data_IF_109439934829
#
_entry.id   IF_109439934829
#
_cell.length_a   1.000
_cell.length_b   1.000
_cell.length_c   1.000
_cell.angle_alpha   90.00
_cell.angle_beta   90.00
_cell.angle_gamma   90.00
#
_symmetry.space_group_name_H-M   'P 1'
#
loop_
_entity.id
_entity.type
_entity.pdbx_description
1 polymer ?
#
# COMPACT_ATOMS: atom_id res chain seq x y z
N UNK A 1 3.49 -29.28 -2.81
CA UNK A 1 5.13 -28.92 -2.50
C UNK A 1 5.53 -27.20 -2.58
N UNK A 2 5.56 -26.21 -3.75
CA UNK A 2 5.71 -25.09 -3.67
C UNK A 2 5.08 -24.35 -2.74
N UNK A 3 3.89 -24.54 -2.64
CA UNK A 3 2.76 -23.76 -1.81
C UNK A 3 3.48 -24.18 -0.15
N UNK A 4 3.41 -25.31 0.10
CA UNK A 4 4.20 -25.76 1.32
C UNK A 4 5.18 -25.52 1.41
N UNK A 5 6.45 -25.39 0.60
CA UNK A 5 7.87 -24.59 1.02
C UNK A 5 7.48 -23.10 0.53
N UNK A 6 6.74 -22.26 -0.04
CA UNK A 6 6.05 -21.08 0.23
C UNK A 6 6.08 -20.61 1.54
N UNK A 7 4.46 -21.00 2.28
CA UNK A 7 4.66 -20.86 3.51
C UNK A 7 5.66 -20.93 4.66
N UNK A 8 6.32 -22.64 4.36
CA UNK A 8 7.54 -22.56 5.22
C UNK A 8 8.57 -21.22 5.04
N UNK A 9 8.34 -21.02 4.30
CA UNK A 9 10.14 -19.33 3.86
C UNK A 9 9.10 -18.57 4.24
N UNK A 10 7.74 -18.25 4.25
CA UNK A 10 7.07 -17.38 4.78
C UNK A 10 7.27 -16.94 6.29
N UNK A 11 6.89 -18.30 6.73
CA UNK A 11 6.80 -18.61 8.35
C UNK A 11 8.48 -18.34 8.95
N UNK A 12 9.40 -18.72 8.00
CA UNK A 12 11.11 -18.28 8.42
C UNK A 12 11.26 -17.07 8.61
N UNK A 13 10.54 -16.13 7.71
CA UNK A 13 10.68 -14.59 7.29
C UNK A 13 9.90 -14.06 8.67
N UNK A 14 8.61 -14.78 9.32
CA UNK A 14 8.30 -13.73 10.64
C UNK A 14 8.73 -14.36 11.43
N UNK A 15 9.67 -15.52 11.56
CA UNK A 15 10.22 -16.07 12.87
C UNK A 15 11.66 -15.47 12.66
N UNK A 16 12.54 -14.81 11.43
CA UNK A 16 13.21 -13.89 11.74
C UNK A 16 13.13 -12.08 12.22
N UNK A 17 11.78 -11.86 11.54
CA UNK A 17 11.49 -10.44 11.64
C UNK A 17 11.36 -10.38 13.78
N UNK A 18 11.11 -11.63 13.91
CA UNK A 18 10.39 -11.59 15.53
C UNK A 18 11.47 -11.86 16.33
N UNK A 19 12.64 -12.28 15.98
CA UNK A 19 13.66 -12.79 16.73
C UNK A 19 14.73 -11.02 16.68
N UNK A 20 14.27 -10.33 15.16
CA UNK A 20 15.18 -9.10 15.38
C UNK A 20 14.33 -8.25 16.22
N UNK A 21 13.27 -8.04 16.08
CA UNK A 21 12.30 -7.69 17.28
C UNK A 21 12.91 -7.52 18.92
N UNK A 22 12.91 -8.66 19.06
CA UNK A 22 13.35 -9.89 20.40
C UNK A 22 14.63 -8.90 20.64
N UNK A 23 15.52 -8.86 19.87
CA UNK A 23 16.70 -8.47 20.08
C UNK A 23 17.35 -6.86 19.77
N UNK A 24 16.34 -6.12 19.51
CA UNK A 24 15.79 -4.67 19.31
C UNK A 24 15.89 -4.26 20.75
N UNK A 25 14.88 -4.84 21.49
CA UNK A 25 14.19 -5.04 22.47
C UNK A 25 15.31 -5.08 23.59
N UNK A 26 16.00 -6.17 23.70
CA UNK A 26 17.11 -6.62 24.74
C UNK A 26 18.26 -5.42 24.38
N UNK A 27 18.66 -5.17 23.45
CA UNK A 27 19.05 -3.95 23.30
C UNK A 27 19.07 -2.62 23.67
N UNK A 28 17.53 -2.74 23.65
CA UNK A 28 16.85 -0.94 24.26
C UNK A 28 17.31 -0.07 23.31
N UNK A 29 17.42 -0.43 21.91
CA UNK A 29 17.37 0.80 20.76
C UNK A 29 16.35 1.58 20.64
N UNK A 30 15.28 1.28 21.10
CA UNK A 30 13.89 2.03 21.27
C UNK A 30 14.44 3.35 22.27
N UNK A 31 15.30 3.08 23.24
CA UNK A 31 15.69 3.65 24.51
C UNK A 31 17.01 5.25 23.64
N UNK A 32 17.63 3.99 23.61
CA UNK A 32 19.11 4.87 22.50
C UNK A 32 18.51 5.90 21.26
N UNK A 33 17.32 5.17 20.66
CA UNK A 33 17.21 6.04 19.57
C UNK A 33 16.30 7.12 20.17
N UNK A 34 15.66 7.01 21.73
CA UNK A 34 15.02 8.18 22.22
C UNK A 34 16.06 9.39 22.77
N UNK A 35 17.62 9.23 22.65
CA UNK A 35 18.64 9.53 23.24
C UNK A 35 18.43 9.63 24.80
N UNK A 36 17.76 8.29 24.98
CA UNK A 36 17.78 7.71 26.63
C UNK A 36 19.04 7.08 27.56
N UNK A 37 20.09 6.80 26.72
CA UNK A 37 21.40 6.08 26.76
C UNK A 37 22.24 6.98 26.52
N UNK A 38 22.97 7.75 27.42
CA UNK A 38 23.71 8.87 27.80
C UNK A 38 24.78 8.18 27.65
N UNK A 39 25.62 7.24 27.34
CA UNK A 39 26.99 6.58 26.78
C UNK A 39 26.95 6.22 25.58
N UNK A 40 25.75 6.74 24.42
CA UNK A 40 26.42 6.40 22.82
C UNK A 40 26.82 7.57 22.20
N UNK A 41 27.42 7.58 21.66
CA UNK A 41 27.59 9.03 20.30
C UNK A 41 26.24 8.86 19.31
N UNK A 42 26.52 10.33 19.18
CA UNK A 42 25.35 10.75 18.50
C UNK A 42 25.20 9.94 17.07
N UNK A 43 26.36 9.65 16.10
CA UNK A 43 26.16 8.82 15.30
C UNK A 43 25.61 7.35 15.48
N UNK A 44 26.15 7.03 16.81
CA UNK A 44 25.37 5.60 17.09
C UNK A 44 23.83 5.65 17.68
N UNK A 45 23.64 6.99 18.27
CA UNK A 45 22.02 7.18 18.30
C UNK A 45 21.50 7.38 16.44
N UNK A 46 21.65 7.95 15.78
CA UNK A 46 21.08 8.04 14.35
C UNK A 46 21.19 6.55 13.81
N UNK A 47 22.66 5.70 14.19
CA UNK A 47 21.96 4.26 13.40
C UNK A 47 20.91 3.88 13.94
N UNK A 48 20.85 3.53 15.86
CA UNK A 48 20.10 2.85 16.10
C UNK A 48 18.50 3.42 15.89
N UNK A 49 18.22 4.64 15.99
CA UNK A 49 16.83 5.68 15.71
C UNK A 49 16.62 5.03 13.93
N UNK A 50 17.52 4.77 12.71
CA UNK A 50 17.50 4.07 11.41
C UNK A 50 17.20 2.50 11.23
N UNK A 51 17.72 2.04 12.80
CA UNK A 51 17.59 0.86 12.87
C UNK A 51 16.19 0.38 12.87
N UNK A 52 15.48 1.05 13.80
CA UNK A 52 13.99 1.18 14.57
C UNK A 52 13.48 1.18 13.66
N UNK A 53 13.74 2.42 13.19
CA UNK A 53 12.69 2.76 12.31
C UNK A 53 12.74 1.73 10.90
N UNK A 54 13.89 1.06 10.03
CA UNK A 54 13.82 0.15 9.43
C UNK A 54 13.05 -0.95 9.77
N UNK A 55 13.52 -1.80 10.95
CA UNK A 55 13.03 -2.98 11.88
C UNK A 55 11.53 -2.49 11.23
N UNK A 56 10.83 -1.06 12.36
CA UNK A 56 9.19 -1.08 12.24
C UNK A 56 8.37 -0.98 10.93
N UNK A 57 9.31 -0.34 10.04
CA UNK A 57 8.66 -0.64 8.08
C UNK A 57 8.71 -2.11 7.85
N UNK A 58 9.39 -2.98 8.09
CA UNK A 58 9.87 -4.43 7.56
C UNK A 58 8.48 -4.85 8.79
N UNK A 59 8.46 -4.59 9.77
CA UNK A 59 7.61 -5.68 10.68
C UNK A 59 6.10 -5.32 10.30
N UNK A 60 5.60 -3.99 10.10
CA UNK A 60 4.26 -3.47 9.97
C UNK A 60 4.10 -3.94 8.78
N UNK A 61 5.07 -3.49 7.63
CA UNK A 61 4.45 -4.16 6.44
C UNK A 61 4.15 -5.56 6.37
N UNK A 62 4.66 -6.86 6.69
CA UNK A 62 4.81 -8.00 6.72
C UNK A 62 3.08 -8.17 7.75
N UNK A 63 3.03 -7.94 8.63
CA UNK A 63 1.97 -7.79 9.59
C UNK A 63 0.73 -7.60 8.70
N UNK A 64 0.62 -6.37 8.11
CA UNK A 64 -0.19 -6.08 7.33
C UNK A 64 -0.64 -6.82 6.66
N UNK A 65 0.22 -7.02 5.48
CA UNK A 65 -0.23 -7.88 4.52
C UNK A 65 -0.55 -9.82 4.72
N UNK A 66 -0.07 -9.88 6.00
CA UNK A 66 -0.44 -11.41 6.74
C UNK A 66 -1.92 -11.30 7.33
N UNK A 67 -2.58 -10.08 7.55
CA UNK A 67 -3.38 -9.90 8.29
C UNK A 67 -3.29 -9.84 9.75
N UNK A 68 -2.77 -10.02 10.23
CA UNK A 68 -1.88 -9.65 11.83
C UNK A 68 -1.71 -8.51 12.20
N UNK A 69 -1.81 -8.28 13.78
CA UNK A 69 -1.76 -7.16 14.30
C UNK A 69 0.23 -6.90 14.42
N UNK A 70 0.53 -5.15 14.03
CA UNK A 70 1.74 -5.51 14.26
C UNK A 70 2.46 -5.59 15.79
N UNK A 71 3.48 -6.01 15.96
CA UNK A 71 4.11 -6.50 17.25
C UNK A 71 4.61 -5.20 17.85
N UNK A 72 5.20 -4.44 17.14
CA UNK A 72 6.00 -3.07 17.47
C UNK A 72 4.35 -1.84 17.51
N UNK A 73 4.63 -0.88 19.04
CA UNK A 73 3.44 -0.13 18.61
C UNK A 73 3.80 1.01 18.31
N UNK A 74 2.43 2.01 17.82
CA UNK A 74 3.23 3.50 17.14
C UNK A 74 4.03 4.26 17.74
N UNK A 75 4.43 3.99 18.93
CA UNK A 75 5.20 4.76 20.14
C UNK A 75 6.31 4.78 19.97
N UNK A 76 7.21 3.92 18.77
CA UNK A 76 8.40 3.31 18.76
C UNK A 76 8.99 4.14 17.52
N UNK A 77 8.70 5.23 17.03
CA UNK A 77 9.48 6.42 16.85
C UNK A 77 9.14 7.63 17.17
N UNK A 78 10.01 8.28 17.63
CA UNK A 78 9.28 9.53 18.88
C UNK A 78 9.91 10.88 18.54
N UNK A 79 10.34 10.60 17.56
CA UNK A 79 11.09 11.92 16.72
C UNK A 79 10.41 11.61 15.13
N UNK A 80 10.01 12.61 14.96
CA UNK A 80 9.41 12.83 13.30
C UNK A 80 11.00 13.27 12.62
N UNK A 81 11.72 11.86 12.13
CA UNK A 81 12.68 12.40 10.98
C UNK A 81 12.71 14.26 10.85
N UNK A 82 13.25 14.82 10.68
CA UNK A 82 14.27 15.77 10.05
C UNK A 82 14.11 15.36 8.60
N UNK A 83 13.55 16.14 7.75
CA UNK A 83 13.68 15.33 6.44
C UNK A 83 14.93 16.74 5.59
N UNK A 84 15.37 17.30 6.41
CA UNK A 84 16.39 17.95 6.41
C UNK A 84 18.17 17.97 5.31
N UNK A 85 17.69 16.60 5.44
CA UNK A 85 18.48 15.23 4.97
C UNK A 85 17.82 15.16 3.34
N UNK A 86 16.69 15.57 3.03
CA UNK A 86 15.94 15.59 1.70
C UNK A 86 16.32 14.41 1.09
N UNK A 87 16.29 12.80 1.54
CA UNK A 87 16.46 11.94 0.36
C UNK A 87 16.80 10.33 1.31
N UNK A 88 15.93 10.40 2.52
CA UNK A 88 15.55 9.57 3.16
C UNK A 88 14.50 8.01 3.00
N UNK A 89 14.77 7.26 2.01
CA UNK A 89 13.58 6.29 1.89
C UNK A 89 13.34 5.30 3.26
N UNK A 90 13.86 5.87 3.73
CA UNK A 90 14.07 5.10 5.08
C UNK A 90 13.14 5.71 6.09
N UNK A 91 12.89 6.39 6.39
CA UNK A 91 12.02 7.72 6.83
C UNK A 91 10.65 7.91 6.01
N UNK A 92 10.78 7.94 4.92
CA UNK A 92 9.45 7.35 4.17
C UNK A 92 8.63 6.09 4.18
N UNK A 93 9.44 5.06 4.39
CA UNK A 93 8.88 3.85 4.46
C UNK A 93 8.49 3.82 5.92
N UNK A 94 8.96 4.38 6.94
CA UNK A 94 8.48 4.56 8.21
C UNK A 94 7.57 4.97 8.84
N UNK A 95 7.23 6.73 8.30
CA UNK A 95 5.91 7.17 7.87
C UNK A 95 5.06 6.60 7.28
N UNK A 96 4.98 5.80 6.32
CA UNK A 96 3.79 5.14 5.62
C UNK A 96 3.63 4.15 6.70
N UNK A 97 4.52 3.74 7.45
CA UNK A 97 3.94 2.10 8.37
C UNK A 97 3.20 2.71 9.29
N UNK A 98 3.66 3.54 9.83
CA UNK A 98 3.01 4.41 10.67
C UNK A 98 1.21 4.82 10.08
N UNK A 99 1.08 5.26 9.42
CA UNK A 99 0.11 6.10 8.62
C UNK A 99 -0.60 4.30 8.38
N UNK A 100 -0.16 3.12 8.09
CA UNK A 100 -0.97 1.67 7.82
C UNK A 100 -1.34 0.96 9.11
N UNK A 101 -0.65 1.33 9.91
CA UNK A 101 -1.03 0.81 11.36
C UNK A 101 -2.24 2.06 11.96
N UNK A 102 -1.99 3.22 11.75
CA UNK A 102 -3.05 4.05 12.25
C UNK A 102 -4.28 3.80 11.45
N UNK A 103 -4.19 3.69 10.30
CA UNK A 103 -5.54 2.90 9.71
C UNK A 103 -6.07 2.01 9.84
N UNK A 104 -4.93 0.78 10.18
CA UNK A 104 -5.28 -0.41 11.23
C UNK A 104 -6.34 -0.18 12.18
N UNK A 105 -5.55 0.37 13.09
CA UNK A 105 -6.46 0.98 14.53
C UNK A 105 -7.34 1.49 14.19
N UNK A 106 -8.00 2.41 13.46
CA UNK A 106 -9.05 2.89 12.93
C UNK A 106 -10.01 2.24 12.45
N UNK A 107 -9.94 1.44 11.27
CA UNK A 107 -10.97 0.56 10.94
C UNK A 107 -10.83 -0.93 11.34
N UNK A 108 -9.49 -1.59 11.79
CA UNK A 108 -9.65 -2.93 12.28
C UNK A 108 -9.47 -3.31 13.27
N UNK A 109 -9.50 -2.12 13.92
CA UNK A 109 -9.50 -2.33 15.93
C UNK A 109 -11.11 -3.57 16.28
N UNK A 110 -10.53 -4.09 17.78
CA UNK A 110 -11.52 -5.43 18.04
C UNK A 110 -12.83 -4.01 18.38
N UNK A 111 -12.66 -2.85 18.42
CA UNK A 111 -13.85 -1.86 19.06
C UNK A 111 -14.54 -1.45 17.51
N UNK A 112 -13.54 -1.43 16.22
CA UNK A 112 -13.88 -0.80 15.28
C UNK A 112 -14.96 -1.64 14.38
N UNK A 113 -14.43 -3.45 14.88
CA UNK A 113 -15.15 -4.07 13.86
C UNK A 113 -16.68 -4.32 14.95
N UNK A 114 -16.61 -3.77 15.95
CA UNK A 114 -17.64 -4.41 16.66
C UNK A 114 -19.30 -3.57 15.64
N UNK A 115 -20.05 -4.35 16.04
CA UNK A 115 -21.44 -4.17 14.38
C UNK A 115 -22.50 -3.10 15.39
N UNK A 116 -21.99 -2.76 16.23
CA UNK A 116 -22.75 -1.46 16.93
C UNK A 116 -22.39 -0.31 16.70
N UNK A 117 -21.74 -0.16 15.85
CA UNK A 117 -21.13 0.83 15.10
C UNK A 117 -21.70 2.01 14.47
N UNK A 118 -22.09 3.30 14.26
CA UNK A 118 -23.25 3.98 13.54
C UNK A 118 -22.34 3.91 12.65
N UNK A 119 -23.31 4.28 11.35
CA UNK A 119 -22.90 5.02 9.86
C UNK A 119 -22.23 5.64 10.15
N UNK A 120 -22.66 7.15 11.11
CA UNK A 120 -21.98 8.26 11.73
C UNK A 120 -19.93 8.10 12.01
N UNK A 121 -20.26 7.04 13.14
CA UNK A 121 -19.06 6.41 13.61
C UNK A 121 -18.01 6.06 12.77
N UNK A 122 -18.51 5.07 11.92
CA UNK A 122 -17.98 4.04 10.27
C UNK A 122 -17.44 5.57 10.07
N UNK A 123 -18.59 6.27 8.96
CA UNK A 123 -18.14 7.51 8.39
C UNK A 123 -16.57 8.28 8.51
N UNK A 124 -16.66 8.55 9.96
CA UNK A 124 -15.59 9.28 10.81
C UNK A 124 -14.11 8.87 10.87
N UNK A 125 -14.29 7.53 11.20
CA UNK A 125 -12.85 6.67 11.13
C UNK A 125 -12.35 6.67 9.74
N UNK A 126 -13.29 6.36 8.66
CA UNK A 126 -13.04 6.84 7.42
C UNK A 126 -12.63 8.10 6.83
N UNK A 127 -12.99 8.95 7.12
CA UNK A 127 -12.50 10.47 7.13
C UNK A 127 -11.11 10.58 8.25
N UNK A 128 -10.67 10.12 9.43
CA UNK A 128 -9.74 10.11 9.75
C UNK A 128 -8.28 9.29 9.03
N UNK A 129 -8.65 8.14 8.67
CA UNK A 129 -8.26 7.60 7.46
C UNK A 129 -7.60 8.33 6.49
N UNK A 130 -8.69 8.82 5.98
CA UNK A 130 -8.19 9.70 4.66
C UNK A 130 -7.17 11.11 5.36
N UNK A 131 -7.52 11.78 5.86
CA UNK A 131 -7.03 12.33 6.96
C UNK A 131 -5.49 12.07 7.04
N UNK A 132 -5.33 11.20 7.66
CA UNK A 132 -3.42 10.82 7.84
C UNK A 132 -3.06 10.43 6.41
N UNK A 133 -3.53 9.89 5.39
CA UNK A 133 -3.23 9.87 4.47
C UNK A 133 -2.77 10.58 3.65
N UNK A 134 -3.45 12.04 3.99
CA UNK A 134 -3.18 13.58 3.53
C UNK A 134 -2.11 14.33 3.83
N UNK A 135 -1.88 13.88 5.30
CA UNK A 135 -1.11 14.74 6.08
C UNK A 135 0.51 13.58 5.63
N UNK A 136 0.15 12.41 5.98
CA UNK A 136 1.96 11.83 5.16
C UNK A 136 2.14 12.30 3.75
N UNK A 137 1.14 12.61 3.03
CA UNK A 137 1.69 12.70 1.74
C UNK A 137 2.21 14.48 1.60
N UNK A 138 1.62 15.25 1.93
CA UNK A 138 1.99 16.51 2.59
C UNK A 138 3.05 17.05 3.42
N UNK A 139 3.23 15.80 4.02
CA UNK A 139 4.94 16.10 4.70
C UNK A 139 5.80 15.62 4.00
N UNK A 140 5.89 14.74 2.72
CA UNK A 140 6.70 14.67 2.23
C UNK A 140 7.60 15.37 1.86
N UNK A 141 9.08 15.56 1.33
CA UNK A 141 9.66 16.43 0.81
C UNK A 141 9.53 16.94 -0.99
N UNK A 142 9.43 17.81 -1.37
CA UNK A 142 9.61 17.72 -3.38
C UNK A 142 10.52 17.15 -3.52
N UNK A 143 10.31 16.62 -4.67
CA UNK A 143 9.01 15.98 -5.48
C UNK A 143 8.14 15.36 -5.32
N UNK A 144 8.17 14.38 -3.79
CA UNK A 144 7.87 13.09 -3.48
C UNK A 144 6.48 13.68 -3.29
N UNK A 145 6.15 14.25 -2.71
CA UNK A 145 4.58 15.04 -2.00
C UNK A 145 3.45 15.03 -3.20
N UNK A 146 4.48 15.34 -4.30
CA UNK A 146 3.31 15.03 -5.68
C UNK A 146 3.45 13.84 -6.63
N UNK A 147 4.31 12.98 -5.87
CA UNK A 147 4.61 11.59 -6.55
C UNK A 147 3.09 10.50 -6.93
N UNK A 148 1.66 11.10 -6.61
CA UNK A 148 0.85 10.58 -6.62
C UNK A 148 0.30 11.26 -8.04
N UNK A 149 0.72 11.84 -8.92
CA UNK A 149 0.81 12.51 -10.18
C UNK A 149 1.38 11.37 -11.02
N UNK A 150 1.28 10.85 -12.48
CA UNK A 150 1.66 10.52 -12.76
C UNK A 150 2.24 11.47 -14.23
N UNK A 151 2.07 12.89 -14.55
CA UNK A 151 2.50 13.81 -14.92
C UNK A 151 3.87 14.48 -14.42
N UNK A 152 3.59 14.25 -12.86
CA UNK A 152 4.79 14.70 -12.03
C UNK A 152 6.24 13.54 -12.19
N UNK A 153 5.81 12.47 -12.27
CA UNK A 153 6.80 11.60 -12.37
C UNK A 153 7.93 11.68 -13.71
N UNK A 154 6.50 12.00 -14.83
CA UNK A 154 7.17 12.19 -16.20
C UNK A 154 8.04 13.32 -16.15
N UNK A 155 8.18 14.36 -15.39
CA UNK A 155 9.15 15.47 -15.38
C UNK A 155 10.30 15.45 -14.63
N UNK A 156 10.42 14.01 -13.93
CA UNK A 156 11.54 13.91 -13.04
C UNK A 156 12.72 13.92 -13.95
N UNK A 157 13.78 14.28 -14.17
CA UNK A 157 14.48 13.92 -14.90
C UNK A 157 15.86 13.22 -14.19
N UNK A 158 16.29 12.90 -12.44
CA UNK A 158 17.20 12.42 -12.01
C UNK A 158 16.62 10.98 -11.65
N UNK A 159 17.23 9.94 -12.06
CA UNK A 159 16.85 8.70 -12.11
C UNK A 159 16.26 8.17 -10.73
N UNK A 160 17.31 8.78 -9.66
CA UNK A 160 17.32 8.44 -8.43
C UNK A 160 16.12 9.20 -7.63
N UNK A 161 15.71 10.26 -7.56
CA UNK A 161 14.63 10.72 -7.27
C UNK A 161 13.34 9.85 -8.21
N UNK A 162 13.60 10.05 -9.21
CA UNK A 162 12.41 9.09 -10.26
C UNK A 162 11.86 7.56 -9.23
N UNK A 163 13.13 7.17 -9.31
CA UNK A 163 12.75 5.40 -8.36
C UNK A 163 12.03 6.07 -7.29
N UNK A 164 12.57 7.07 -6.03
CA UNK A 164 12.05 7.10 -4.52
C UNK A 164 10.25 7.81 -5.27
N UNK A 165 10.42 8.43 -6.23
CA UNK A 165 8.84 8.80 -6.43
C UNK A 165 7.98 7.79 -7.29
N UNK A 166 8.85 6.62 -7.65
CA UNK A 166 7.92 5.26 -7.91
C UNK A 166 7.25 4.71 -6.56
N UNK A 167 8.60 4.75 -5.86
CA UNK A 167 7.85 3.64 -4.06
C UNK A 167 7.09 4.28 -3.80
N UNK A 168 6.98 6.03 -2.98
CA UNK A 168 6.19 6.88 -3.23
C UNK A 168 4.81 6.72 -3.85
N UNK A 169 4.77 6.79 -5.35
CA UNK A 169 3.27 6.34 -6.15
C UNK A 169 2.88 5.15 -5.91
N UNK A 170 3.62 4.21 -5.52
CA UNK A 170 3.09 2.40 -5.34
C UNK A 170 2.74 2.76 -3.97
N UNK A 171 3.02 3.25 -2.49
CA UNK A 171 2.98 3.30 -1.39
C UNK A 171 1.29 4.10 -0.96
N UNK A 172 0.93 5.53 -1.84
CA UNK A 172 0.24 6.24 -2.10
C UNK A 172 -1.20 5.59 -2.50
N UNK A 173 -0.81 4.67 -3.52
CA UNK A 173 -1.78 3.68 -4.31
C UNK A 173 -2.32 2.93 -3.72
N UNK A 174 -1.30 2.30 -2.64
CA UNK A 174 -1.22 0.69 -2.19
C UNK A 174 -2.76 1.28 -0.40
N UNK A 175 -2.26 2.30 -0.39
CA UNK A 175 -2.56 2.93 0.88
C UNK A 175 -4.44 3.18 0.95
N UNK A 176 -4.50 4.15 -0.32
CA UNK A 176 -5.65 4.08 -0.85
C UNK A 176 -6.62 3.07 -0.85
N UNK A 177 -5.73 1.92 -1.19
CA UNK A 177 -6.64 0.78 -1.54
C UNK A 177 -7.22 -0.01 0.13
N UNK A 178 -6.12 0.00 0.66
CA UNK A 178 -5.75 -0.22 1.99
C UNK A 178 -7.11 -0.11 3.18
N UNK A 179 -7.41 2.07 2.73
CA UNK A 179 -8.24 2.34 3.00
C UNK A 179 -9.46 2.27 2.86
N UNK A 180 -10.24 2.22 1.63
CA UNK A 180 -11.37 2.50 0.64
C UNK A 180 -12.06 1.14 0.12
N UNK A 181 -10.89 -0.03 0.31
CA UNK A 181 -11.55 -1.46 -0.46
C UNK A 181 -12.64 -2.06 0.33
N UNK A 182 -12.39 -1.88 2.24
CA UNK A 182 -13.06 -2.51 3.09
C UNK A 182 -14.62 -2.05 3.07
N UNK A 183 -14.75 -0.72 2.71
CA UNK A 183 -16.16 0.35 2.34
C UNK A 183 -17.00 -0.22 1.46
N UNK A 184 -16.22 -0.86 0.10
CA UNK A 184 -17.20 -1.12 -1.06
C UNK A 184 -18.15 -2.23 -0.80
N UNK A 185 -18.23 -3.58 -0.37
CA UNK A 185 -18.83 -4.18 0.20
C UNK A 185 -20.59 -3.59 0.94
N UNK A 186 -21.57 -4.26 0.30
CA UNK A 186 -22.67 -3.69 0.95
C UNK A 186 -22.74 -4.37 2.51
N UNK A 187 -22.92 -3.86 3.22
CA UNK A 187 -22.58 -3.74 4.97
C UNK A 187 -24.62 -4.31 5.06
N UNK A 188 -24.93 -5.39 5.03
CA UNK A 188 -26.31 -5.62 5.04
C UNK A 188 -26.60 -4.75 6.62
N UNK A 189 -27.37 -3.91 6.62
CA UNK A 189 -28.04 -2.99 7.91
C UNK A 189 -29.48 -3.11 7.35
N UNK A 190 -30.23 -3.52 8.58
CA UNK A 190 -31.66 -3.99 8.42
C UNK A 190 -32.40 -2.17 8.55
N UNK A 191 -31.86 -1.15 8.62
CA UNK A 191 -32.15 0.28 9.07
C UNK A 191 -31.85 1.02 7.48
N UNK A 192 -32.92 0.74 7.54
CA UNK A 192 -33.98 1.78 6.13
C UNK A 192 -33.19 3.45 5.83
N UNK A 193 -32.95 3.78 6.79
CA UNK A 193 -33.20 5.55 6.98
C UNK A 193 -31.55 6.00 7.25
N UNK A 194 -30.31 4.73 7.42
CA UNK A 194 -28.95 4.92 7.34
C UNK A 194 -28.48 4.49 6.51
N UNK A 195 -29.38 3.98 5.49
CA UNK A 195 -29.29 3.21 4.05
C UNK A 195 -28.18 4.22 2.93
N UNK A 196 -29.04 5.84 2.63
CA UNK A 196 -28.05 6.56 2.11
C UNK A 196 -27.02 7.12 2.23
N UNK A 197 -26.25 7.42 3.66
CA UNK A 197 -25.36 7.91 4.09
C UNK A 197 -24.26 7.11 3.81
N UNK A 198 -24.55 5.63 3.82
CA UNK A 198 -23.71 4.66 3.53
C UNK A 198 -23.49 4.48 2.23
N UNK A 199 -24.45 4.29 1.83
CA UNK A 199 -24.36 4.20 0.03
C UNK A 199 -23.53 5.14 -0.88
N UNK A 200 -23.63 6.77 -0.09
CA UNK A 200 -23.16 7.62 -0.97
C UNK A 200 -21.13 7.55 -0.26
N UNK A 201 -21.09 6.93 0.73
CA UNK A 201 -20.34 6.58 1.54
C UNK A 201 -19.19 5.82 0.66
N UNK A 202 -19.84 4.50 0.37
CA UNK A 202 -19.73 3.59 -0.87
C UNK A 202 -19.26 4.02 -2.05
N UNK A 203 -20.05 4.29 -2.17
CA UNK A 203 -19.81 5.22 -3.68
C UNK A 203 -18.41 5.77 -4.10
N UNK A 204 -18.36 6.97 -3.18
CA UNK A 204 -17.02 7.64 -2.86
C UNK A 204 -15.82 6.73 -2.70
N UNK A 205 -16.64 5.52 -1.91
CA UNK A 205 -15.34 4.73 -1.67
C UNK A 205 -14.77 4.24 -3.17
N UNK A 206 -15.45 3.64 -3.71
CA UNK A 206 -15.74 2.63 -5.20
C UNK A 206 -14.83 3.80 -6.73
N UNK A 207 -15.16 4.56 -6.21
CA UNK A 207 -15.10 5.92 -7.42
C UNK A 207 -13.11 6.34 -7.04
N UNK A 208 -12.94 6.56 -5.42
CA UNK A 208 -11.43 6.70 -5.32
C UNK A 208 -10.49 5.20 -5.75
N UNK A 209 -11.48 4.24 -5.22
CA UNK A 209 -10.35 2.72 -5.69
C UNK A 209 -9.96 3.06 -7.28
N UNK A 210 -11.22 3.29 -7.87
CA UNK A 210 -10.93 3.40 -9.29
C UNK A 210 -10.40 4.47 -9.97
N UNK A 211 -10.10 5.56 -9.13
CA UNK A 211 -9.31 6.81 -9.81
C UNK A 211 -7.72 6.05 -9.64
N UNK A 212 -7.41 5.80 -8.42
CA UNK A 212 -6.50 5.24 -8.16
C UNK A 212 -5.80 3.66 -9.21
N UNK A 213 -6.77 3.12 -9.24
CA UNK A 213 -6.63 1.91 -10.47
C UNK A 213 -6.20 2.22 -11.55
N UNK A 214 -7.22 3.45 -12.46
CA UNK A 214 -6.09 3.87 -13.34
C UNK A 214 -5.26 5.13 -13.68
N UNK A 215 -4.97 5.39 -12.59
CA UNK A 215 -3.54 6.01 -11.97
C UNK A 215 -2.52 5.41 -12.22
N UNK A 216 -2.49 4.06 -11.76
CA UNK A 216 -1.99 2.54 -12.02
C UNK A 216 -1.65 2.33 -13.22
N UNK A 217 -3.09 1.76 -13.91
CA UNK A 217 -2.86 1.54 -15.43
C UNK A 217 -1.73 2.59 -16.01
N UNK A 218 -2.36 3.87 -16.22
CA UNK A 218 -1.90 4.40 -17.07
C UNK A 218 0.07 4.62 -16.49
N UNK A 219 0.16 4.54 -15.44
CA UNK A 219 1.94 4.78 -15.52
C UNK A 219 2.41 3.56 -15.71
N UNK A 220 1.88 2.36 -15.42
CA UNK A 220 2.42 0.88 -16.23
C UNK A 220 2.29 1.06 -17.95
N UNK A 221 1.22 1.80 -18.34
CA UNK A 221 1.55 1.81 -19.42
C UNK A 221 2.42 2.19 -20.24
N UNK A 222 2.65 3.43 -19.23
CA UNK A 222 3.76 4.56 -20.18
C UNK A 222 4.80 4.10 -19.90
N UNK A 223 5.23 2.99 -19.90
CA UNK A 223 6.66 2.38 -20.16
C UNK A 223 7.68 2.96 -19.18
N UNK A 224 7.59 4.08 -18.72
CA UNK A 224 8.48 4.85 -17.53
C UNK A 224 9.01 3.97 -16.36
N UNK A 225 7.88 3.34 -15.57
CA UNK A 225 7.87 2.79 -14.78
C UNK A 225 9.07 1.66 -14.84
N UNK A 226 8.17 0.65 -15.97
CA UNK A 226 9.34 -0.68 -16.66
C UNK A 226 10.71 -0.39 -16.52
N UNK A 227 10.96 0.77 -17.23
CA UNK A 227 12.45 1.36 -17.51
C UNK A 227 12.86 1.79 -16.42
N UNK A 228 12.69 2.18 -16.15
CA UNK A 228 13.47 3.36 -14.64
C UNK A 228 13.23 3.05 -13.13
N UNK A 229 12.11 2.11 -12.91
CA UNK A 229 11.31 2.01 -11.51
C UNK A 229 11.68 0.76 -11.20
N UNK A 230 11.82 -0.42 -11.95
CA UNK A 230 12.06 -1.62 -11.30
C UNK A 230 13.83 -1.89 -10.93
N UNK A 231 13.27 -1.84 -9.53
CA UNK A 231 14.72 -2.40 -9.36
C UNK A 231 15.14 -3.89 -9.17
N UNK A 232 16.01 -4.34 -10.28
CA UNK A 232 16.81 -5.21 -10.90
C UNK A 232 17.48 -6.15 -9.70
N UNK A 233 16.76 -6.87 -8.66
CA UNK A 233 16.63 -7.48 -7.37
C UNK A 233 17.41 -8.70 -8.31
N UNK A 234 19.23 -8.53 -8.52
CA UNK A 234 20.29 -9.80 -8.97
C UNK A 234 19.86 -10.62 -7.83
N UNK A 235 18.80 -11.61 -7.74
CA UNK A 235 19.07 -12.65 -6.73
C UNK A 235 17.49 -13.49 -6.39
N UNK A 236 16.45 -12.59 -6.94
CA UNK A 236 14.97 -12.96 -6.26
C UNK A 236 14.38 -13.64 -7.76
N UNK A 237 14.19 -15.02 -7.85
CA UNK A 237 13.36 -15.17 -9.00
C UNK A 237 12.09 -15.30 -8.37
N UNK A 238 11.29 -14.91 -7.28
CA UNK A 238 9.90 -14.91 -7.38
C UNK A 238 8.77 -14.01 -7.13
N UNK A 239 9.20 -12.75 -7.43
CA UNK A 239 8.63 -10.95 -7.83
C UNK A 239 9.40 -10.47 -8.26
N UNK A 240 9.25 -10.88 -9.85
CA UNK A 240 10.05 -9.79 -11.19
C UNK A 240 9.91 -8.99 -10.88
N UNK A 241 7.71 -8.48 -10.35
CA UNK A 241 7.11 -7.00 -10.82
C UNK A 241 7.15 -6.63 -9.44
N UNK A 242 7.60 -6.61 -8.49
CA UNK A 242 7.89 -5.85 -7.18
C UNK A 242 6.44 -5.52 -6.84
N UNK A 243 6.30 -3.99 -6.23
CA UNK A 243 5.05 -3.36 -5.67
C UNK A 243 4.00 -3.16 -6.93
N UNK A 244 4.53 -2.57 -8.00
CA UNK A 244 3.58 -2.37 -9.08
C UNK A 244 2.84 -3.34 -9.81
N UNK A 245 2.95 -4.96 -9.94
CA UNK A 245 2.77 -5.47 -10.25
C UNK A 245 1.89 -6.22 -9.20
N UNK A 246 1.61 -6.42 -8.21
CA UNK A 246 0.49 -6.44 -6.96
C UNK A 246 -0.57 -5.16 -6.89
N UNK A 247 -0.37 -3.54 -7.33
CA UNK A 247 -0.81 -3.00 -7.54
C UNK A 247 -1.92 -3.22 -9.14
N UNK A 248 -1.35 -3.44 -9.66
CA UNK A 248 -1.89 -3.60 -11.47
C UNK A 248 -3.41 -4.88 -10.75
N UNK A 249 -2.83 -6.29 -10.83
CA UNK A 249 -3.80 -7.19 -9.99
C UNK A 249 -4.95 -6.34 -9.42
N UNK A 250 -4.74 -5.53 -8.25
CA UNK A 250 -5.64 -5.26 -7.36
C UNK A 250 -6.82 -3.93 -8.17
N UNK A 251 -5.74 -3.07 -9.29
CA UNK A 251 -6.69 -2.07 -10.12
C UNK A 251 -7.35 -3.03 -10.91
N UNK A 252 -6.76 -4.21 -11.35
CA UNK A 252 -8.06 -4.81 -12.52
C UNK A 252 -9.11 -5.29 -11.91
N UNK A 253 -8.73 -5.60 -10.17
CA UNK A 253 -10.31 -6.07 -9.43
C UNK A 253 -11.06 -4.84 -9.29
N UNK A 254 -10.80 -3.58 -9.44
CA UNK A 254 -11.70 -2.34 -9.21
C UNK A 254 -12.13 -2.41 -10.48
N UNK A 255 -11.34 -2.35 -11.47
CA UNK A 255 -12.03 -1.99 -13.36
C UNK A 255 -12.86 -2.82 -13.69
N UNK A 256 -12.99 -4.10 -13.10
CA UNK A 256 -13.76 -5.64 -13.35
C UNK A 256 -15.11 -4.99 -12.71
N UNK A 257 -15.07 -4.76 -11.39
CA UNK A 257 -16.39 -4.30 -10.21
C UNK A 257 -16.64 -3.09 -10.70
N UNK A 258 -16.07 -2.07 -11.11
CA UNK A 258 -16.40 -0.72 -11.51
C UNK A 258 -17.62 -0.83 -13.43
N UNK A 259 -16.51 -1.81 -14.03
CA UNK A 259 -17.67 -2.56 -15.77
C UNK A 259 -18.80 -3.47 -14.53
N UNK A 260 -18.60 -4.23 -13.97
CA UNK A 260 -20.02 -5.06 -13.95
C UNK A 260 -20.78 -3.87 -13.13
N UNK A 261 -20.55 -3.08 -12.28
CA UNK A 261 -21.80 -2.79 -11.17
C UNK A 261 -21.89 -1.11 -11.39
N UNK A 262 -21.35 -0.90 -12.98
CA UNK A 262 -21.38 0.88 -13.02
C UNK A 262 -22.38 0.95 -14.18
N UNK A 263 -22.86 2.04 -14.19
CA UNK A 263 -23.80 2.38 -15.06
C UNK A 263 -22.68 2.68 -16.68
N UNK A 264 -23.92 2.95 -17.75
CA UNK A 264 -23.08 2.57 -19.20
C UNK A 264 -22.24 3.29 -19.64
N UNK A 265 -22.67 4.68 -18.85
CA UNK A 265 -21.51 5.71 -19.30
C UNK A 265 -20.04 5.58 -18.19
N UNK A 266 -20.11 5.24 -17.16
CA UNK A 266 -18.96 4.54 -15.96
C UNK A 266 -18.19 2.93 -16.91
N UNK A 267 -18.92 2.73 -17.92
CA UNK A 267 -18.29 1.30 -18.10
C UNK A 267 -17.56 1.35 -19.83
N UNK A 268 -17.94 3.15 -20.54
CA UNK A 268 -17.34 3.46 -21.30
C UNK A 268 -15.85 4.29 -21.21
N UNK A 269 -16.15 4.95 -20.05
CA UNK A 269 -14.83 4.93 -19.02
C UNK A 269 -14.19 3.71 -18.71
N UNK A 270 -14.06 3.07 -17.94
CA UNK A 270 -13.39 1.89 -17.81
C UNK A 270 -12.87 0.68 -18.66
N UNK A 271 -13.63 0.46 -19.81
CA UNK A 271 -13.85 -0.40 -20.88
C UNK A 271 -12.05 -0.71 -21.62
N UNK A 272 -11.53 0.84 -21.78
CA UNK A 272 -10.02 1.17 -22.03
C UNK A 272 -9.07 0.38 -21.58
N UNK A 273 -9.62 0.23 -20.29
CA UNK A 273 -8.07 0.50 -18.83
C UNK A 273 -8.18 -0.95 -18.67
N UNK A 274 -9.22 -1.90 -19.09
CA UNK A 274 -9.68 -3.20 -19.36
C UNK A 274 -8.06 -3.75 -20.48
N UNK A 275 -8.25 -3.19 -21.67
CA UNK A 275 -8.15 -3.61 -22.60
C UNK A 275 -6.47 -3.16 -22.32
N UNK A 276 -6.14 -2.05 -21.67
CA UNK A 276 -4.87 -1.64 -21.16
C UNK A 276 -4.40 -2.98 -20.43
N UNK A 277 -5.10 -3.06 -19.63
CA UNK A 277 -4.32 -4.20 -18.73
C UNK A 277 -3.83 -5.34 -19.28
N UNK A 278 -4.71 -5.91 -20.31
CA UNK A 278 -4.89 -7.35 -21.28
C UNK A 278 -3.33 -7.12 -21.99
N UNK A 279 -2.93 -5.64 -22.63
CA UNK A 279 -2.13 -5.62 -23.07
C UNK A 279 -0.54 -5.74 -22.63
N UNK A 280 -1.09 -5.59 -20.89
CA UNK A 280 0.07 -5.12 -19.97
C UNK A 280 0.40 -6.46 -19.30
N UNK A 281 -0.37 -7.30 -19.15
CA UNK A 281 -0.23 -8.82 -18.53
C UNK A 281 0.07 -9.51 -19.43
N UNK A 282 -0.35 -9.42 -21.09
CA UNK A 282 0.40 -10.11 -21.89
C UNK A 282 1.65 -9.99 -22.49
N UNK A 283 2.31 -8.69 -22.22
CA UNK A 283 3.74 -8.62 -21.87
C UNK A 283 4.27 -9.15 -20.68
N UNK A 284 3.47 -8.71 -19.78
CA UNK A 284 4.26 -9.66 -18.46
C UNK A 284 4.60 -11.07 -18.26
N UNK A 285 3.20 -11.71 -19.25
CA UNK A 285 3.50 -13.32 -19.30
C UNK A 285 4.64 -13.56 -20.15
N UNK A 286 4.81 -12.74 -21.06
CA UNK A 286 6.05 -13.48 -22.18
C UNK A 286 7.18 -13.28 -21.07
N UNK A 287 7.56 -12.16 -20.09
CA UNK A 287 9.16 -11.95 -19.39
C UNK A 287 8.83 -13.12 -18.10
N UNK A 288 8.35 -13.58 -18.01
CA UNK A 288 7.93 -14.92 -16.45
C UNK A 288 7.54 -16.52 -17.33
N UNK A 289 8.08 -17.55 -16.65
CA UNK A 289 8.17 -18.92 -17.08
C UNK A 289 6.48 -18.97 -16.47
N UNK A 290 5.70 -17.84 -15.96
CA UNK A 290 4.56 -18.03 -14.93
C UNK A 290 3.28 -17.38 -16.05
N UNK A 291 2.23 -18.47 -16.41
CA UNK A 291 1.21 -18.00 -17.21
C UNK A 291 0.04 -17.20 -15.75
N UNK A 292 0.38 -17.25 -14.95
CA UNK A 292 -0.59 -17.01 -13.70
C UNK A 292 -1.10 -15.80 -13.93
N UNK A 293 -0.65 -14.62 -14.41
CA UNK A 293 -1.37 -13.23 -13.78
C UNK A 293 -2.10 -13.21 -15.22
N UNK A 294 -1.66 -13.98 -16.24
CA UNK A 294 -2.37 -13.67 -17.80
C UNK A 294 -3.97 -14.56 -17.88
N UNK A 295 -3.53 -15.75 -16.94
CA UNK A 295 -5.00 -16.53 -16.32
C UNK A 295 -5.68 -15.79 -15.51
N UNK A 296 -5.12 -15.50 -14.41
CA UNK A 296 -6.03 -13.95 -13.77
C UNK A 296 -6.98 -13.28 -14.69
N UNK A 297 -6.36 -12.81 -15.48
CA UNK A 297 -6.91 -12.00 -16.32
C UNK A 297 -7.74 -12.07 -16.93
N UNK A 298 -7.56 -13.51 -18.12
CA UNK A 298 -8.84 -14.28 -18.37
C UNK A 298 -10.42 -15.11 -17.94
N UNK A 299 -9.82 -14.58 -16.60
CA UNK A 299 -10.74 -15.75 -15.95
C UNK A 299 -11.80 -14.48 -15.75
N UNK A 300 -11.14 -13.01 -14.46
CA UNK A 300 -12.19 -11.97 -14.87
C UNK A 300 -12.54 -11.45 -16.09
N UNK A 301 -12.03 -11.78 -16.98
CA UNK A 301 -12.61 -10.83 -17.88
C UNK A 301 -13.78 -12.03 -18.62
N UNK A 302 -13.94 -13.30 -18.09
CA UNK A 302 -15.10 -13.72 -18.22
C UNK A 302 -16.20 -13.66 -17.72
N UNK A 303 -16.06 -13.26 -16.47
CA UNK A 303 -17.12 -12.88 -15.46
C UNK A 303 -17.87 -11.43 -16.15
N UNK A 304 -16.46 -10.44 -16.40
CA UNK A 304 -17.79 -9.30 -17.44
C UNK A 304 -18.31 -9.85 -18.51
N UNK A 305 -17.50 -10.55 -19.13
CA UNK A 305 -18.81 -11.28 -20.57
C UNK A 305 -19.99 -11.90 -20.03
N UNK A 306 -20.18 -12.22 -18.59
CA UNK A 306 -21.41 -13.33 -18.62
C UNK A 306 -22.25 -12.21 -17.36
N UNK A 307 -21.86 -10.28 -17.26
CA UNK A 307 -22.48 -9.62 -17.30
C UNK A 307 -23.49 -8.97 -17.85
#
# INVERSE_FOLDING_TARGET
MAVIAYICEESSIWEKITAAVCCARDLRLVHAARGQQSSMSDQDQELAQRGVWFLYSLETDYAIHHGMLPILDLGWGIQFPSFDKGDDIITVSYTFSELLHSVLKFQYSPRALNKSASAYDRRDRLQASCHVLNEWLSGLPAPLKEANDAKVLQSIKDDRQLRKAFRVFCMYHRAVFFIHCPWITPIATDDEDLSGVAEQTRERCVERCVESAFAVVKLANSGLFWEKGLERDIGSSSMKWGNMGQLLLVSLCFIVYYLINGEKANRKTAMPYLAICGGLFGRLSLDSDEGSLMDHYLELIQVVRAS
#
